data_IF_092958603788
#
_entry.id   IF_092958603788
#
_cell.length_a   1.000
_cell.length_b   1.000
_cell.length_c   1.000
_cell.angle_alpha   90.00
_cell.angle_beta   90.00
_cell.angle_gamma   90.00
#
_symmetry.space_group_name_H-M   'P 1'
#
loop_
_entity.id
_entity.type
_entity.pdbx_description
1 polymer ?
#
# COMPACT_ATOMS: atom_id res chain seq x y z
N UNK A 1 -13.55 -21.53 12.99
CA UNK A 1 -13.59 -22.11 11.18
C UNK A 1 -12.60 -21.64 10.44
N UNK A 2 -11.88 -22.01 9.73
CA UNK A 2 -10.99 -21.99 8.62
C UNK A 2 -11.73 -20.97 7.42
N UNK A 3 -11.06 -20.42 7.23
CA UNK A 3 -11.50 -18.78 6.32
C UNK A 3 -11.50 -19.73 4.67
N UNK A 4 -12.33 -19.20 3.80
CA UNK A 4 -12.61 -19.50 2.70
C UNK A 4 -11.30 -19.14 1.71
N UNK A 5 -11.52 -20.14 0.50
CA UNK A 5 -10.39 -20.17 -0.49
C UNK A 5 -9.95 -18.58 -0.96
N UNK A 6 -8.79 -18.37 -1.58
CA UNK A 6 -8.56 -17.07 -2.31
C UNK A 6 -9.41 -16.92 -3.44
N UNK A 7 -9.82 -15.36 -3.26
CA UNK A 7 -10.29 -15.04 -4.53
C UNK A 7 -9.15 -13.55 -4.04
N UNK A 8 -9.29 -12.66 -5.61
CA UNK A 8 -8.48 -11.77 -5.71
C UNK A 8 -8.12 -10.65 -4.24
N UNK A 9 -9.48 -10.37 -4.05
CA UNK A 9 -9.48 -9.65 -3.09
C UNK A 9 -8.72 -9.98 -1.59
N UNK A 10 -9.40 -11.22 -1.19
CA UNK A 10 -8.40 -11.82 -0.56
C UNK A 10 -6.76 -11.79 -0.41
N UNK A 11 -6.66 -12.35 -1.44
CA UNK A 11 -4.96 -12.85 -1.44
C UNK A 11 -4.39 -11.21 -1.81
N UNK A 12 -4.73 -10.35 -2.37
CA UNK A 12 -4.18 -9.05 -2.28
C UNK A 12 -3.88 -8.52 -0.78
N UNK A 13 -4.53 -8.67 0.02
CA UNK A 13 -4.79 -8.17 1.28
C UNK A 13 -4.00 -9.27 1.77
N UNK A 14 -3.89 -10.54 1.91
CA UNK A 14 -3.20 -11.33 2.78
C UNK A 14 -1.48 -11.97 2.55
N UNK A 15 -1.27 -11.10 1.41
CA UNK A 15 -0.21 -10.96 0.78
C UNK A 15 0.68 -10.10 1.34
N UNK A 16 -0.38 -8.50 0.53
CA UNK A 16 0.37 -7.25 1.71
C UNK A 16 0.91 -7.70 3.07
N UNK A 17 -0.66 -8.42 3.96
CA UNK A 17 -0.26 -8.29 5.69
C UNK A 17 0.87 -9.33 5.81
N UNK A 18 1.05 -10.12 5.02
CA UNK A 18 2.04 -11.33 5.44
C UNK A 18 3.31 -11.53 4.81
N UNK A 19 3.15 -10.97 4.01
CA UNK A 19 4.29 -10.90 2.84
C UNK A 19 5.02 -9.54 2.67
N UNK A 20 4.20 -8.81 2.95
CA UNK A 20 4.77 -7.04 2.75
C UNK A 20 4.59 -6.71 1.05
N UNK A 21 3.83 -7.37 0.25
CA UNK A 21 3.95 -7.59 -1.16
C UNK A 21 2.81 -6.34 -1.10
N UNK A 22 2.75 -5.31 -2.27
CA UNK A 22 1.74 -4.42 -2.79
C UNK A 22 1.13 -5.19 -3.80
N UNK A 23 -0.17 -4.70 -3.79
CA UNK A 23 -1.18 -5.42 -5.03
C UNK A 23 -0.99 -5.83 -6.22
N UNK A 24 0.10 -4.48 -6.69
CA UNK A 24 1.00 -5.20 -8.03
C UNK A 24 2.08 -5.77 -8.42
N UNK A 25 2.65 -6.53 -7.33
CA UNK A 25 3.64 -7.18 -7.21
C UNK A 25 2.89 -8.21 -7.15
N UNK A 26 1.79 -8.72 -6.08
CA UNK A 26 1.06 -9.99 -5.65
C UNK A 26 0.43 -10.27 -7.01
N UNK A 27 -0.10 -9.81 -7.89
CA UNK A 27 -0.58 -9.78 -8.98
C UNK A 27 0.21 -9.78 -10.23
N UNK A 28 1.54 -9.22 -10.46
CA UNK A 28 2.27 -9.90 -11.35
C UNK A 28 3.09 -11.37 -10.84
N UNK A 29 3.07 -11.69 -9.54
CA UNK A 29 3.91 -12.87 -9.36
C UNK A 29 2.85 -13.61 -9.57
N UNK A 30 1.45 -13.67 -9.00
CA UNK A 30 0.69 -15.03 -9.55
C UNK A 30 0.35 -14.90 -10.98
N UNK A 31 0.20 -13.85 -11.94
CA UNK A 31 0.50 -13.79 -13.28
C UNK A 31 1.46 -14.86 -13.62
N UNK A 32 2.63 -15.17 -13.33
CA UNK A 32 3.98 -15.69 -13.42
C UNK A 32 3.22 -17.33 -13.42
N UNK A 33 3.01 -17.58 -11.93
CA UNK A 33 2.21 -18.91 -11.31
C UNK A 33 1.60 -19.27 -12.31
N UNK A 34 0.44 -18.77 -12.63
CA UNK A 34 -0.87 -18.95 -13.70
C UNK A 34 -0.22 -19.32 -14.82
N UNK A 35 0.62 -18.42 -15.32
CA UNK A 35 1.24 -18.80 -17.06
C UNK A 35 2.39 -20.17 -16.75
N UNK A 36 2.73 -20.10 -15.93
CA UNK A 36 3.60 -21.28 -15.97
C UNK A 36 5.31 -20.90 -15.68
N UNK A 37 5.70 -21.83 -14.82
CA UNK A 37 7.10 -22.25 -14.14
C UNK A 37 7.87 -23.30 -14.92
N UNK A 38 8.95 -23.45 -15.29
CA UNK A 38 9.61 -23.79 -15.78
C UNK A 38 9.98 -25.48 -14.31
N UNK A 39 9.67 -26.77 -14.99
CA UNK A 39 9.43 -27.43 -13.80
C UNK A 39 10.27 -28.90 -14.49
N UNK A 40 11.14 -29.56 -14.21
CA UNK A 40 11.47 -30.33 -15.28
C UNK A 40 11.81 -30.36 -17.01
N UNK A 41 11.93 -29.25 -17.44
CA UNK A 41 11.72 -29.21 -18.96
C UNK A 41 10.50 -28.40 -19.10
N UNK A 42 9.47 -28.65 -18.46
CA UNK A 42 8.66 -27.85 -19.05
C UNK A 42 7.59 -27.07 -18.38
N UNK A 43 6.85 -26.17 -18.93
CA UNK A 43 5.81 -24.58 -18.37
C UNK A 43 5.29 -24.99 -17.65
N UNK A 44 4.83 -25.16 -16.54
CA UNK A 44 3.58 -25.71 -15.80
C UNK A 44 3.01 -24.52 -14.85
N UNK A 45 1.52 -24.60 -15.51
CA UNK A 45 1.05 -23.67 -14.51
C UNK A 45 0.27 -23.91 -13.34
N UNK A 46 1.05 -23.37 -12.23
CA UNK A 46 1.18 -23.96 -10.34
C UNK A 46 -0.24 -23.29 -10.08
N UNK A 47 -0.83 -22.09 -10.40
CA UNK A 47 -2.42 -22.00 -9.52
C UNK A 47 -3.51 -21.74 -10.83
N UNK A 48 -4.12 -21.60 -10.23
CA UNK A 48 -5.69 -20.87 -11.05
C UNK A 48 -5.79 -19.73 -11.59
N UNK A 49 -6.95 -19.72 -12.20
CA UNK A 49 -6.81 -17.95 -12.50
C UNK A 49 -6.47 -16.86 -11.60
N UNK A 50 -5.75 -16.06 -11.13
CA UNK A 50 -6.07 -14.91 -10.25
C UNK A 50 -6.70 -14.00 -10.22
N UNK A 51 -7.34 -13.69 -10.71
CA UNK A 51 -8.68 -12.70 -11.93
C UNK A 51 -10.03 -13.23 -11.19
N UNK A 52 -10.38 -13.81 -9.87
CA UNK A 52 -11.57 -13.90 -9.39
C UNK A 52 -12.06 -13.79 -8.40
N UNK A 53 -13.43 -13.85 -8.44
CA UNK A 53 -14.25 -13.51 -7.15
C UNK A 53 -14.89 -14.33 -6.20
N UNK A 54 -14.76 -15.55 -7.15
CA UNK A 54 -15.41 -17.06 -6.91
C UNK A 54 -14.63 -17.89 -5.49
N UNK A 55 -15.38 -18.24 -4.79
CA UNK A 55 -15.29 -19.43 -3.51
C UNK A 55 -14.80 -20.25 -4.21
N UNK A 56 -15.49 -21.14 -5.36
CA UNK A 56 -15.72 -21.87 -5.63
C UNK A 56 -14.64 -23.50 -5.61
N UNK A 57 -14.41 -24.60 -5.59
CA UNK A 57 -13.62 -25.16 -5.49
C UNK A 57 -13.96 -26.57 -6.20
N UNK A 58 -13.51 -26.85 -7.17
CA UNK A 58 -14.09 -27.64 -7.89
C UNK A 58 -13.99 -29.58 -7.57
N UNK A 59 -14.56 -30.22 -7.92
CA UNK A 59 -15.15 -31.52 -6.76
C UNK A 59 -13.84 -32.14 -7.04
N UNK A 60 -12.97 -32.76 -8.10
CA UNK A 60 -11.82 -32.80 -8.40
C UNK A 60 -10.28 -32.76 -7.35
N UNK A 61 -10.61 -31.08 -7.12
CA UNK A 61 -9.61 -30.65 -6.26
C UNK A 61 -9.90 -30.62 -5.05
N UNK A 62 -11.82 -30.28 -4.12
CA UNK A 62 -12.13 -30.94 -3.45
C UNK A 62 -11.76 -32.22 -2.89
N UNK A 63 -11.58 -33.20 -3.51
CA UNK A 63 -11.47 -34.86 -3.30
C UNK A 63 -10.18 -34.81 -3.06
N UNK A 64 -9.17 -34.25 -3.78
CA UNK A 64 -7.94 -34.29 -3.80
C UNK A 64 -7.23 -33.62 -2.59
N UNK A 65 -7.41 -32.63 -2.40
CA UNK A 65 -7.40 -31.61 -1.06
C UNK A 65 -7.80 -32.94 0.37
N UNK A 66 -8.99 -33.37 0.35
CA UNK A 66 -9.44 -34.28 1.48
C UNK A 66 -8.63 -35.62 1.41
N UNK A 67 -7.94 -35.79 0.25
CA UNK A 67 -7.36 -37.26 0.28
C UNK A 67 -5.60 -36.98 0.75
N UNK A 68 -5.53 -35.57 0.62
CA UNK A 68 -3.82 -35.23 0.97
C UNK A 68 -4.02 -34.63 2.64
N UNK A 69 -4.97 -34.36 3.25
CA UNK A 69 -5.28 -33.95 4.86
C UNK A 69 -4.77 -35.02 5.59
N UNK A 70 -5.35 -35.96 5.26
CA UNK A 70 -4.92 -37.08 6.37
C UNK A 70 -3.47 -37.55 6.26
N UNK A 71 -2.95 -37.79 4.68
CA UNK A 71 -1.65 -38.35 5.22
C UNK A 71 -0.53 -37.66 5.42
N UNK A 72 -0.55 -36.04 5.40
CA UNK A 72 0.20 -35.42 5.96
C UNK A 72 -0.04 -34.83 7.50
N UNK A 73 -1.33 -34.28 7.86
CA UNK A 73 -1.35 -33.74 9.12
C UNK A 73 -1.90 -34.81 10.33
N UNK A 74 -3.16 -36.04 9.59
CA UNK A 74 -2.92 -36.89 10.48
C UNK A 74 -4.90 -36.90 10.20
N UNK A 75 -5.66 -37.98 10.27
CA UNK A 75 -7.03 -38.11 10.20
C UNK A 75 -8.39 -37.09 10.34
N UNK A 76 -7.72 -36.45 12.23
CA UNK A 76 -8.37 -35.41 12.94
C UNK A 76 -8.75 -34.28 12.58
N UNK A 77 -7.66 -34.43 11.46
CA UNK A 77 -7.34 -32.95 10.88
C UNK A 77 -8.27 -32.90 9.76
N UNK A 78 -8.63 -33.95 8.94
CA UNK A 78 -9.61 -33.67 8.04
C UNK A 78 -11.23 -33.25 8.76
N UNK A 79 -11.77 -32.16 8.11
CA UNK A 79 -13.43 -31.89 8.49
C UNK A 79 -14.44 -33.15 7.97
N UNK A 80 -14.95 -33.55 8.61
CA UNK A 80 -16.05 -34.54 8.76
C UNK A 80 -17.41 -34.05 7.72
N UNK A 81 -17.26 -33.40 6.99
CA UNK A 81 -18.17 -32.39 6.15
C UNK A 81 -17.57 -32.14 4.91
N UNK A 82 -17.36 -31.64 4.20
CA UNK A 82 -17.61 -31.15 2.43
C UNK A 82 -17.67 -29.63 3.22
N UNK A 83 -16.46 -28.78 3.32
CA UNK A 83 -17.13 -27.66 3.22
C UNK A 83 -17.25 -27.19 2.00
N UNK A 84 -18.11 -26.09 2.18
CA UNK A 84 -18.54 -25.57 0.63
C UNK A 84 -18.64 -23.48 1.18
N UNK A 85 -18.14 -22.92 0.24
CA UNK A 85 -18.10 -21.45 0.87
C UNK A 85 -18.98 -20.78 -0.40
N UNK A 86 -20.01 -19.92 0.11
CA UNK A 86 -21.22 -19.02 -0.14
C UNK A 86 -20.53 -17.98 -1.25
N UNK A 87 -20.55 -17.78 -1.93
CA UNK A 87 -20.73 -16.90 -2.90
C UNK A 87 -21.26 -15.74 -2.26
N UNK A 88 -20.28 -14.27 -2.20
CA UNK A 88 -20.92 -13.22 -1.62
C UNK A 88 -21.78 -12.15 -3.13
N UNK A 89 -21.05 -12.05 -4.32
CA UNK A 89 -21.96 -11.88 -5.26
C UNK A 89 -23.05 -12.44 -6.38
N UNK A 90 -24.23 -11.96 -6.71
CA UNK A 90 -24.79 -13.01 -7.35
C UNK A 90 -24.55 -12.94 -8.80
N UNK A 91 -23.22 -11.69 -8.98
CA UNK A 91 -22.40 -11.98 -10.52
C UNK A 91 -21.12 -12.78 -11.06
N UNK A 92 -20.89 -13.22 -9.86
CA UNK A 92 -19.75 -14.56 -9.92
C UNK A 92 -20.85 -15.25 -11.06
N UNK A 93 -19.82 -15.53 -12.12
CA UNK A 93 -19.71 -16.24 -13.78
C UNK A 93 -19.72 -17.81 -12.56
N UNK A 94 -20.39 -18.50 -13.06
CA UNK A 94 -20.42 -19.93 -12.08
C UNK A 94 -19.31 -20.57 -12.57
N UNK A 95 -18.81 -20.45 -13.57
CA UNK A 95 -17.68 -21.32 -14.40
C UNK A 95 -16.29 -20.68 -13.79
N UNK A 96 -15.94 -19.31 -12.63
CA UNK A 96 -14.50 -19.50 -12.37
C UNK A 96 -14.69 -20.28 -11.07
N UNK A 97 -13.20 -20.71 -11.14
CA UNK A 97 -12.76 -21.46 -9.59
C UNK A 97 -11.94 -19.81 -8.57
N UNK A 98 -11.92 -20.59 -7.09
CA UNK A 98 -11.23 -19.50 -6.33
C UNK A 98 -9.63 -19.74 -6.46
N UNK A 99 -8.72 -19.21 -6.12
CA UNK A 99 -7.23 -19.35 -6.37
C UNK A 99 -6.58 -20.33 -5.21
N UNK A 100 -6.40 -21.31 -6.17
CA UNK A 100 -5.86 -22.20 -5.14
C UNK A 100 -4.42 -23.35 -6.19
N UNK A 101 -3.97 -23.91 -5.63
CA UNK A 101 -2.36 -25.34 -6.67
C UNK A 101 -3.65 -25.91 -7.40
N UNK A 102 -3.06 -25.48 -8.99
CA UNK A 102 -3.56 -26.50 -9.98
C UNK A 102 -3.56 -28.26 -9.24
N UNK A 103 -2.55 -28.37 -9.21
CA UNK A 103 -2.01 -29.88 -8.23
C UNK A 103 -1.55 -29.70 -6.86
N UNK A 104 -2.54 -30.22 -6.44
CA UNK A 104 -2.25 -30.00 -4.46
C UNK A 104 -1.40 -30.68 -4.08
N UNK A 105 -0.66 -31.73 -5.13
CA UNK A 105 0.10 -32.71 -4.14
C UNK A 105 1.39 -32.00 -4.64
N UNK A 106 1.84 -31.07 -5.47
CA UNK A 106 3.03 -29.73 -5.59
C UNK A 106 2.87 -29.45 -4.38
N UNK A 107 3.99 -30.01 -3.22
CA UNK A 107 4.09 -29.19 -2.06
C UNK A 107 4.68 -27.84 -2.08
N UNK A 108 4.52 -26.74 -1.37
CA UNK A 108 5.44 -25.60 -1.60
C UNK A 108 6.95 -26.11 -1.56
N UNK A 109 7.17 -27.34 -0.58
CA UNK A 109 8.48 -28.02 -0.23
C UNK A 109 9.14 -28.27 -1.45
N UNK A 110 8.34 -29.01 -2.27
CA UNK A 110 9.02 -29.74 -3.26
C UNK A 110 9.01 -28.77 -4.85
N UNK A 111 8.97 -27.70 -4.87
CA UNK A 111 8.96 -26.71 -5.83
C UNK A 111 9.93 -25.71 -5.49
N UNK A 112 10.77 -25.90 -4.21
CA UNK A 112 11.13 -24.83 -3.56
C UNK A 112 12.54 -24.39 -4.55
N UNK A 113 13.04 -25.23 -4.89
CA UNK A 113 14.00 -25.18 -6.11
C UNK A 113 13.78 -24.51 -7.36
N UNK A 114 12.46 -24.57 -7.64
CA UNK A 114 12.04 -24.38 -8.54
C UNK A 114 11.32 -22.66 -8.72
N UNK A 115 11.39 -22.29 -7.60
CA UNK A 115 10.62 -20.56 -7.79
C UNK A 115 11.83 -19.87 -7.36
N UNK A 116 11.30 -19.18 -7.42
CA UNK A 116 12.11 -17.62 -6.71
C UNK A 116 11.40 -17.50 -5.31
N UNK A 117 12.21 -16.55 -4.49
CA UNK A 117 11.94 -16.55 -3.45
C UNK A 117 10.69 -15.82 -3.11
N UNK A 118 10.16 -14.83 -3.90
CA UNK A 118 8.83 -13.94 -3.82
C UNK A 118 7.85 -14.98 -4.33
N UNK A 119 8.10 -16.10 -5.49
CA UNK A 119 6.76 -17.00 -6.14
C UNK A 119 6.97 -17.91 -5.19
N UNK A 120 7.55 -18.51 -4.53
CA UNK A 120 7.64 -19.12 -3.24
C UNK A 120 6.72 -18.74 -2.63
N UNK A 121 6.87 -18.22 -1.51
CA UNK A 121 6.18 -17.35 -0.84
C UNK A 121 4.72 -16.87 -0.68
N UNK A 122 4.61 -16.67 -2.41
CA UNK A 122 2.81 -16.39 -2.90
C UNK A 122 2.26 -17.79 -3.24
N UNK A 123 3.09 -18.55 -3.25
CA UNK A 123 2.54 -19.99 -3.86
C UNK A 123 2.32 -20.75 -2.44
N UNK A 124 3.11 -20.91 -1.49
CA UNK A 124 2.87 -21.38 -0.21
C UNK A 124 1.67 -20.68 0.47
N UNK A 125 1.69 -19.68 0.15
CA UNK A 125 0.21 -18.39 1.11
C UNK A 125 -0.89 -19.13 0.50
N UNK A 126 -0.87 -19.83 -1.03
CA UNK A 126 -1.98 -19.65 -1.53
C UNK A 126 -2.40 -21.39 -0.69
N UNK A 127 -1.45 -22.30 -1.33
CA UNK A 127 -1.33 -23.90 -0.91
C UNK A 127 -1.68 -23.91 0.23
N UNK A 128 -1.49 -23.40 1.55
CA UNK A 128 -1.95 -23.55 2.70
C UNK A 128 -3.09 -22.80 3.24
N UNK A 129 -3.60 -21.85 2.75
CA UNK A 129 -5.26 -21.28 2.16
C UNK A 129 -6.28 -22.52 2.09
N UNK A 130 -5.95 -23.08 0.68
CA UNK A 130 -6.66 -24.03 0.15
C UNK A 130 -6.39 -25.27 0.97
N UNK A 131 -5.63 -26.12 1.35
CA UNK A 131 -5.57 -26.80 2.35
C UNK A 131 -6.73 -26.63 3.46
N UNK A 132 -6.26 -25.30 4.31
CA UNK A 132 -6.90 -25.12 5.28
C UNK A 132 -8.65 -25.06 5.17
N UNK A 133 -9.16 -24.88 3.52
CA UNK A 133 -10.67 -24.98 3.63
C UNK A 133 -11.19 -26.30 4.23
N UNK A 134 -10.45 -27.12 3.83
CA UNK A 134 -11.39 -28.75 4.03
C UNK A 134 -10.64 -29.13 5.67
N UNK A 135 -9.83 -29.00 6.43
CA UNK A 135 -9.69 -28.77 7.65
C UNK A 135 -10.56 -28.59 8.35
N UNK A 136 -10.67 -29.74 9.79
CA UNK A 136 -11.13 -29.46 11.25
C UNK A 136 -10.69 -27.84 11.58
N UNK A 137 -12.19 -27.35 12.49
CA UNK A 137 -12.07 -26.50 13.01
C UNK A 137 -10.78 -26.60 14.17
N UNK A 138 -10.08 -24.92 14.52
CA UNK A 138 -9.55 -24.99 15.83
C UNK A 138 -10.52 -24.77 16.90
N UNK A 139 -9.91 -25.76 17.98
CA UNK A 139 -10.93 -25.39 19.13
C UNK A 139 -10.49 -24.71 20.46
N UNK A 140 -10.76 -23.92 21.07
CA UNK A 140 -10.04 -23.05 21.69
C UNK A 140 -11.34 -22.93 23.30
N UNK A 141 -10.57 -23.37 24.26
CA UNK A 141 -11.39 -22.82 25.46
C UNK A 141 -10.92 -21.36 26.22
N UNK A 142 -11.98 -20.81 26.21
CA UNK A 142 -11.87 -19.37 26.81
C UNK A 142 -12.26 -19.28 28.24
N UNK A 143 -11.34 -18.98 29.01
CA UNK A 143 -11.90 -18.70 30.37
C UNK A 143 -12.03 -17.09 30.73
N UNK A 144 -12.59 -17.12 31.69
CA UNK A 144 -13.14 -15.22 32.12
C UNK A 144 -13.25 -15.52 33.53
N UNK A 145 -12.48 -14.52 34.50
CA UNK A 145 -12.42 -14.41 35.68
C UNK A 145 -11.99 -12.89 36.04
N UNK A 146 -13.28 -13.43 37.25
CA UNK A 146 -13.95 -11.74 37.37
C UNK A 146 -13.33 -11.85 39.09
N UNK A 147 -12.57 -10.91 39.44
CA UNK A 147 -11.85 -11.22 40.85
C UNK A 147 -12.41 -9.51 41.65
N UNK A 148 -12.68 -9.89 42.52
CA UNK A 148 -12.68 -8.99 43.26
C UNK A 148 -11.72 -8.61 44.20
N UNK A 149 -11.38 -7.04 44.57
CA UNK A 149 -10.89 -6.46 45.06
C UNK A 149 -11.06 -5.33 46.17
N UNK A 150 -11.15 -6.31 47.32
CA UNK A 150 -12.24 -4.99 48.20
C UNK A 150 -13.87 -5.39 48.10
N UNK A 151 -14.24 -4.24 48.62
CA UNK A 151 -15.67 -3.71 48.49
C UNK A 151 -16.11 -3.12 47.11
N UNK A 152 -14.99 -2.58 46.34
CA UNK A 152 -15.57 -1.41 45.63
C UNK A 152 -14.91 -1.69 43.74
N UNK A 153 -14.30 -2.56 44.01
CA UNK A 153 -12.89 -3.05 42.18
C UNK A 153 -13.73 -4.64 42.20
N UNK A 154 -13.74 -4.57 40.88
CA UNK A 154 -13.85 -5.84 40.02
C UNK A 154 -12.81 -5.71 38.73
N UNK A 155 -11.57 -6.33 38.70
CA UNK A 155 -10.77 -6.98 38.20
C UNK A 155 -11.06 -7.83 36.80
N UNK A 156 -10.69 -7.97 35.66
CA UNK A 156 -11.13 -9.07 35.01
C UNK A 156 -10.24 -9.50 34.11
N UNK A 157 -9.79 -10.59 34.38
CA UNK A 157 -8.61 -11.28 33.42
C UNK A 157 -9.47 -12.28 32.53
N UNK A 158 -8.41 -12.27 31.42
CA UNK A 158 -8.88 -13.52 30.08
C UNK A 158 -8.19 -14.48 30.03
N UNK A 159 -8.66 -15.68 29.71
CA UNK A 159 -7.08 -16.68 29.41
C UNK A 159 -7.96 -17.41 28.23
N UNK A 160 -7.03 -17.76 27.34
CA UNK A 160 -7.05 -18.49 26.03
C UNK A 160 -6.21 -19.76 26.05
N UNK A 161 -6.86 -21.05 25.82
CA UNK A 161 -6.09 -22.32 25.43
C UNK A 161 -6.82 -23.20 24.52
N UNK A 162 -5.87 -23.57 23.70
CA UNK A 162 -5.55 -23.97 22.69
C UNK A 162 -5.69 -25.55 22.69
N UNK A 163 -7.25 -26.20 22.57
CA UNK A 163 -7.25 -27.51 22.82
C UNK A 163 -7.13 -27.96 21.39
N UNK A 164 -7.19 -27.89 20.23
CA UNK A 164 -7.30 -28.51 19.19
C UNK A 164 -6.52 -27.32 18.15
N UNK A 165 -5.44 -27.05 17.63
CA UNK A 165 -5.34 -26.11 16.37
C UNK A 165 -6.18 -26.56 14.97
N UNK A 166 -6.50 -27.28 14.19
CA UNK A 166 -7.21 -27.66 13.36
C UNK A 166 -6.76 -27.49 12.19
N UNK A 167 -7.35 -25.95 11.63
CA UNK A 167 -6.70 -25.66 10.55
C UNK A 167 -5.34 -24.80 10.53
N UNK A 168 -5.49 -24.22 12.06
CA UNK A 168 -4.43 -23.21 12.37
C UNK A 168 -3.10 -23.79 12.41
N UNK A 169 -3.02 -25.10 12.58
CA UNK A 169 -1.60 -25.53 11.99
C UNK A 169 -1.09 -25.12 10.76
N UNK A 170 -1.58 -24.95 9.49
CA UNK A 170 -1.32 -24.80 8.60
C UNK A 170 -1.46 -23.27 8.12
N UNK A 171 -2.71 -22.33 8.51
CA UNK A 171 -2.94 -21.36 8.44
C UNK A 171 -3.67 -20.59 9.23
N UNK A 172 -2.09 -19.62 10.12
CA UNK A 172 -3.07 -18.62 10.71
C UNK A 172 -3.07 -17.17 10.32
N UNK A 173 -4.40 -16.95 10.84
CA UNK A 173 -5.01 -15.41 10.49
C UNK A 173 -4.24 -14.40 11.25
N UNK A 174 -4.21 -13.06 10.45
CA UNK A 174 -3.27 -12.27 11.24
C UNK A 174 -3.86 -11.42 12.78
N UNK A 175 -5.26 -11.75 12.96
CA UNK A 175 -5.67 -11.27 14.04
C UNK A 175 -4.69 -12.34 15.54
N UNK A 176 -4.18 -13.44 14.83
CA UNK A 176 -3.36 -14.18 16.02
C UNK A 176 -2.26 -13.83 16.02
N UNK A 177 -1.25 -12.90 14.87
CA UNK A 177 -0.09 -12.59 14.89
C UNK A 177 0.06 -11.41 15.98
N UNK A 178 -1.15 -10.02 15.96
CA UNK A 178 -1.47 -8.98 16.79
C UNK A 178 -1.64 -10.01 18.51
N UNK A 179 -2.82 -10.82 17.97
CA UNK A 179 -2.87 -11.13 19.68
C UNK A 179 -1.21 -11.36 20.19
N UNK A 180 -0.43 -11.99 19.84
CA UNK A 180 0.68 -12.69 19.72
C UNK A 180 1.96 -11.56 20.40
N UNK A 181 1.46 -10.12 19.98
CA UNK A 181 2.07 -8.84 20.91
C UNK A 181 1.77 -8.40 21.95
N UNK A 182 0.24 -8.89 21.96
CA UNK A 182 -0.15 -8.29 23.17
C UNK A 182 -0.21 -9.43 23.88
N UNK A 183 0.13 -9.44 25.54
CA UNK A 183 0.24 -10.67 26.64
C UNK A 183 -1.19 -10.82 26.89
N UNK A 184 -2.14 -10.77 25.79
CA UNK A 184 -3.79 -10.99 26.34
C UNK A 184 -4.24 -12.62 26.28
N UNK A 185 -3.10 -13.32 25.81
CA UNK A 185 -3.11 -14.64 25.27
C UNK A 185 -2.13 -15.59 26.00
N UNK A 186 -1.61 -14.97 27.24
CA UNK A 186 -1.26 -16.43 28.08
C UNK A 186 -2.82 -16.87 28.57
N UNK A 187 -2.23 -18.73 28.84
CA UNK A 187 -3.01 -20.02 29.39
C UNK A 187 -3.25 -18.84 31.27
N UNK A 188 -4.43 -19.19 31.61
CA UNK A 188 -4.89 -18.61 33.04
C UNK A 188 -4.41 -19.78 33.87
N UNK A 189 -3.41 -19.61 34.97
CA UNK A 189 -3.42 -20.77 35.59
C UNK A 189 -4.89 -21.70 36.45
N UNK A 190 -4.66 -22.42 36.88
CA UNK A 190 -5.88 -23.40 37.48
C UNK A 190 -6.15 -22.12 38.54
N UNK A 191 -7.79 -22.05 38.50
CA UNK A 191 -8.59 -20.97 39.71
C UNK A 191 -9.84 -22.07 39.85
N UNK A 192 -10.17 -21.56 41.49
CA UNK A 192 -11.06 -22.01 41.96
C UNK A 192 -12.22 -20.90 42.27
N UNK A 193 -13.00 -21.16 42.06
CA UNK A 193 -14.40 -20.09 42.89
C UNK A 193 -13.97 -19.71 44.04
N UNK A 194 -14.34 -18.21 44.53
CA UNK A 194 -13.71 -17.82 46.46
C UNK A 194 -11.98 -18.23 46.33
N UNK A 195 -11.53 -18.36 45.41
CA UNK A 195 -9.91 -18.50 45.75
C UNK A 195 -9.67 -17.20 46.32
N UNK A 196 -8.79 -17.19 47.39
CA UNK A 196 -8.21 -16.05 47.58
C UNK A 196 -6.85 -15.73 47.45
N UNK A 197 -6.71 -14.27 46.53
CA UNK A 197 -5.74 -14.16 45.89
C UNK A 197 -4.86 -13.16 46.57
N UNK A 198 -3.38 -12.68 46.27
CA UNK A 198 -2.47 -12.02 47.39
C UNK A 198 -2.13 -11.44 45.65
N UNK A 199 -2.11 -10.01 46.10
CA UNK A 199 -2.22 -8.85 45.17
C UNK A 199 -0.29 -8.20 45.67
N UNK A 200 0.28 -8.64 44.01
CA UNK A 200 1.17 -8.91 44.00
C UNK A 200 1.63 -7.33 43.75
N UNK A 201 1.26 -6.54 42.71
CA UNK A 201 1.89 -5.40 41.92
C UNK A 201 0.38 -4.77 41.11
N UNK A 202 0.01 -3.39 41.77
CA UNK A 202 -0.84 -2.81 40.74
C UNK A 202 -0.05 -1.88 39.65
N UNK A 203 -0.26 -1.70 38.29
CA UNK A 203 0.65 -1.07 37.06
C UNK A 203 -0.43 -0.07 36.96
N UNK A 204 -0.32 1.26 37.28
CA UNK A 204 -1.47 2.04 36.38
C UNK A 204 -0.65 2.27 34.96
N UNK A 205 -1.12 1.88 33.96
CA UNK A 205 -1.42 2.34 32.55
C UNK A 205 -1.95 4.06 31.91
N UNK A 206 -1.37 4.89 31.74
CA UNK A 206 -2.16 5.94 30.80
C UNK A 206 -2.18 5.57 29.84
N UNK A 207 -3.58 5.74 29.21
CA UNK A 207 -3.65 5.28 27.56
C UNK A 207 -4.18 6.93 26.69
N UNK A 208 -4.43 6.55 25.77
CA UNK A 208 -4.83 7.62 24.79
C UNK A 208 -5.49 7.01 23.46
N UNK A 209 -7.06 7.79 23.54
CA UNK A 209 -7.81 7.32 22.04
C UNK A 209 -7.09 7.48 21.48
N UNK A 210 -7.31 6.51 20.48
CA UNK A 210 -5.98 6.41 19.05
C UNK A 210 -7.00 7.04 17.72
N UNK A 211 -6.69 7.89 16.98
CA UNK A 211 -7.56 8.10 15.61
C UNK A 211 -7.40 6.86 15.14
N UNK A 212 -8.93 6.96 14.21
CA UNK A 212 -8.89 6.02 12.69
C UNK A 212 -7.62 5.78 12.43
N UNK A 213 -6.97 4.25 12.33
CA UNK A 213 -6.35 3.93 11.28
C UNK A 213 -6.22 4.38 9.71
N UNK A 214 -4.92 5.02 8.68
CA UNK A 214 -4.74 5.20 7.57
C UNK A 214 -4.99 3.75 6.84
N UNK A 215 -5.77 4.03 5.74
CA UNK A 215 -5.85 2.72 4.89
C UNK A 215 -4.09 2.25 4.20
N UNK A 216 -4.00 1.17 4.20
CA UNK A 216 -3.26 0.21 4.04
C UNK A 216 -3.85 0.40 2.56
N UNK A 217 -2.89 -0.96 1.65
CA UNK A 217 -2.94 -1.18 0.60
C UNK A 217 -4.69 -2.33 0.69
N UNK A 218 -4.33 -3.15 1.60
CA UNK A 218 -4.97 -4.60 1.75
C UNK A 218 -6.84 -3.50 2.58
N UNK A 219 -6.00 -2.54 3.81
CA UNK A 219 -7.68 -2.24 3.68
C UNK A 219 -8.18 -1.24 2.78
N UNK A 220 -7.65 -0.85 1.85
CA UNK A 220 -7.98 -0.19 1.18
C UNK A 220 -8.52 -0.67 -0.11
N UNK A 221 -8.31 -1.76 -0.60
CA UNK A 221 -8.83 -2.99 -1.12
C UNK A 221 -10.10 -3.91 -0.52
N UNK A 222 -10.26 -3.73 0.88
CA UNK A 222 -10.91 -4.66 1.47
C UNK A 222 -12.62 -3.46 1.13
N UNK A 223 -11.71 -2.01 1.27
CA UNK A 223 -12.82 -0.92 1.47
C UNK A 223 -13.90 -0.67 0.27
N UNK A 224 -12.91 -1.26 -1.03
CA UNK A 224 -13.00 -0.98 -1.99
C UNK A 224 -14.14 -2.09 -2.50
N UNK A 225 -13.90 -3.33 -2.17
CA UNK A 225 -14.63 -4.54 -2.12
C UNK A 225 -16.04 -4.26 -1.61
N UNK A 226 -16.50 -3.92 -0.18
CA UNK A 226 -17.12 -3.41 0.55
C UNK A 226 -18.13 -2.83 -0.58
N UNK A 227 -17.48 -1.30 -0.94
CA UNK A 227 -18.46 -0.62 -1.08
C UNK A 227 -18.53 -1.10 -2.64
N UNK A 228 -18.39 -2.49 -3.26
CA UNK A 228 -18.83 -2.63 -4.76
C UNK A 228 -18.26 -1.99 -6.07
N UNK A 229 -16.87 -1.34 -5.03
CA UNK A 229 -16.50 -0.48 -6.50
C UNK A 229 -14.76 -1.11 -6.98
N UNK A 230 -14.90 -1.17 -7.82
CA UNK A 230 -13.41 -1.90 -8.29
C UNK A 230 -14.29 -3.69 -8.87
N UNK A 231 -13.09 -4.19 -9.08
CA UNK A 231 -13.30 -5.62 -9.83
C UNK A 231 -11.92 -6.18 -9.33
N UNK A 232 -11.80 -7.50 -9.58
CA UNK A 232 -10.64 -8.74 -9.70
C UNK A 232 -9.52 -7.96 -10.58
N UNK A 233 -9.60 -7.62 -11.78
CA UNK A 233 -9.13 -6.74 -12.57
C UNK A 233 -8.55 -5.19 -12.31
N UNK A 234 -9.27 -4.76 -11.08
CA UNK A 234 -8.90 -3.44 -11.75
C UNK A 234 -8.61 -2.92 -9.73
N UNK A 235 -8.41 -3.21 -8.86
CA UNK A 235 -8.25 -3.04 -7.63
C UNK A 235 -6.22 -2.60 -7.49
N UNK A 236 -5.65 -3.27 -8.33
CA UNK A 236 -3.76 -3.18 -8.24
C UNK A 236 -3.96 -1.90 -9.06
N UNK A 237 -4.70 -1.49 -10.18
CA UNK A 237 -4.57 -0.70 -11.05
C UNK A 237 -5.14 0.61 -10.38
N UNK A 238 -5.95 0.81 -9.69
CA UNK A 238 -6.92 1.71 -8.78
C UNK A 238 -5.71 2.18 -8.02
N UNK A 239 -5.32 1.30 -7.35
CA UNK A 239 -3.99 1.77 -6.30
C UNK A 239 -2.77 2.18 -7.26
N UNK A 240 -2.35 1.34 -7.97
CA UNK A 240 -0.79 1.96 -8.85
C UNK A 240 -1.73 3.63 -9.53
N UNK A 241 -2.35 4.31 -9.90
CA UNK A 241 -3.18 4.82 -10.76
C UNK A 241 -2.91 6.53 -9.62
N UNK A 242 -3.32 6.23 -8.53
CA UNK A 242 -3.26 7.11 -7.24
C UNK A 242 -2.11 6.99 -6.80
N UNK A 243 -1.40 6.76 -7.12
CA UNK A 243 0.30 6.35 -6.42
C UNK A 243 0.86 7.41 -7.15
N UNK A 244 0.68 7.06 -8.88
CA UNK A 244 1.56 7.10 -10.03
C UNK A 244 1.19 8.98 -10.28
N UNK A 245 -0.07 9.30 -10.09
CA UNK A 245 -0.66 10.78 -10.41
C UNK A 245 -0.25 11.40 -9.17
N UNK A 246 0.45 11.37 -8.38
CA UNK A 246 0.66 11.76 -6.56
C UNK A 246 -0.25 12.52 -6.16
N UNK A 247 -1.69 11.53 -5.70
CA UNK A 247 -2.90 11.70 -5.36
C UNK A 247 -2.68 11.28 -3.77
N UNK A 248 -2.11 9.96 -3.41
CA UNK A 248 -1.39 10.15 -2.54
C UNK A 248 -0.19 9.35 -2.37
N UNK A 249 0.33 9.10 -1.16
CA UNK A 249 1.57 8.68 -1.08
C UNK A 249 1.82 7.58 -0.31
N UNK A 250 2.76 6.47 -0.18
CA UNK A 250 2.56 5.11 1.26
C UNK A 250 3.51 5.99 2.06
N UNK A 251 3.57 6.32 3.21
CA UNK A 251 4.24 6.65 4.43
C UNK A 251 4.45 5.14 5.64
N UNK A 252 4.99 4.86 5.79
CA UNK A 252 5.00 3.31 6.90
C UNK A 252 3.77 2.62 6.07
N UNK A 253 3.58 2.11 5.02
CA UNK A 253 2.63 1.45 4.51
C UNK A 253 1.17 1.88 4.45
N UNK A 254 1.40 3.05 4.69
CA UNK A 254 0.38 3.27 4.92
C UNK A 254 -0.16 4.88 3.73
N UNK A 255 -1.86 4.95 3.26
CA UNK A 255 -1.85 6.08 2.24
C UNK A 255 -1.77 7.19 3.04
N UNK A 256 -1.39 8.32 2.36
CA UNK A 256 -1.43 9.73 2.98
C UNK A 256 -1.79 10.62 1.28
N UNK A 257 -3.25 11.14 1.82
CA UNK A 257 -3.65 12.05 0.95
C UNK A 257 -2.20 13.30 0.43
N UNK A 258 -2.40 13.16 -0.58
CA UNK A 258 -1.20 14.36 -0.98
C UNK A 258 -2.52 15.44 -1.21
N UNK A 259 -1.77 16.83 -1.36
CA UNK A 259 -2.20 18.21 -1.29
C UNK A 259 -3.20 18.04 -2.67
N UNK A 260 -2.82 18.18 -3.56
CA UNK A 260 -3.23 17.97 -4.88
C UNK A 260 -4.11 17.14 -4.79
N UNK A 261 -4.39 15.85 -4.44
CA UNK A 261 -5.11 14.62 -3.83
C UNK A 261 -6.56 15.52 -3.18
N UNK A 262 -6.26 15.97 -2.32
CA UNK A 262 -7.05 17.01 -1.43
C UNK A 262 -7.80 17.97 -2.49
N UNK A 263 -7.08 18.53 -3.17
CA UNK A 263 -8.14 19.50 -3.94
C UNK A 263 -8.67 19.34 -5.58
N UNK A 264 -8.30 17.98 -5.75
CA UNK A 264 -9.07 17.54 -6.80
C UNK A 264 -10.11 16.52 -5.95
N UNK A 265 -10.29 16.03 -4.85
CA UNK A 265 -11.05 15.57 -3.98
C UNK A 265 -12.36 16.38 -4.29
N UNK A 266 -12.28 17.76 -3.29
CA UNK A 266 -12.90 19.01 -3.20
C UNK A 266 -13.41 18.90 -4.58
N UNK A 267 -12.72 19.62 -5.46
CA UNK A 267 -12.86 19.94 -6.87
C UNK A 267 -14.66 18.78 -7.24
N UNK A 268 -14.12 17.77 -7.29
CA UNK A 268 -15.39 16.70 -7.48
C UNK A 268 -16.21 16.57 -6.45
N UNK A 269 -16.04 16.26 -5.65
CA UNK A 269 -17.22 16.66 -4.50
C UNK A 269 -18.01 17.62 -4.86
N UNK A 270 -17.47 18.98 -5.02
CA UNK A 270 -18.52 20.24 -4.84
C UNK A 270 -18.98 20.28 -6.45
N UNK A 271 -18.72 19.85 -7.37
CA UNK A 271 -19.30 20.19 -8.78
C UNK A 271 -19.65 18.72 -9.67
N UNK A 272 -19.23 17.53 -9.05
CA UNK A 272 -19.26 16.08 -9.62
C UNK A 272 -19.82 15.25 -8.65
N UNK A 273 -20.51 15.45 -8.01
CA UNK A 273 -20.78 14.59 -6.93
C UNK A 273 -21.36 13.50 -6.63
N UNK A 274 -22.38 13.17 -8.12
CA UNK A 274 -23.14 12.02 -8.31
C UNK A 274 -21.68 10.98 -8.90
N UNK A 275 -20.56 11.65 -9.47
CA UNK A 275 -19.60 10.99 -10.04
C UNK A 275 -18.50 10.28 -9.09
N UNK A 276 -18.36 11.05 -8.13
CA UNK A 276 -17.86 10.81 -6.87
C UNK A 276 -18.49 9.93 -5.58
N UNK A 277 -19.90 9.66 -6.07
CA UNK A 277 -20.64 8.91 -5.13
C UNK A 277 -20.22 7.19 -4.93
N UNK A 278 -20.69 7.08 -3.92
CA UNK A 278 -19.91 5.37 -3.55
C UNK A 278 -20.92 4.75 -4.57
N UNK A 279 -22.48 4.82 -4.57
CA UNK A 279 -23.36 4.51 -4.47
C UNK A 279 -23.59 4.08 -6.12
N UNK A 280 -23.40 5.31 -6.91
CA UNK A 280 -23.36 5.52 -8.02
C UNK A 280 -22.09 5.03 -8.78
N UNK A 281 -20.81 4.77 -8.13
CA UNK A 281 -19.73 3.93 -8.78
C UNK A 281 -19.75 2.50 -9.11
N UNK A 282 -20.64 2.09 -7.74
CA UNK A 282 -20.72 0.95 -7.71
C UNK A 282 -21.83 0.34 -8.62
N UNK A 283 -23.09 0.95 -8.82
CA UNK A 283 -24.59 0.61 -9.76
C UNK A 283 -23.44 0.67 -10.88
N UNK A 284 -22.55 1.19 -11.86
CA UNK A 284 -21.53 1.60 -13.06
C UNK A 284 -21.60 -0.15 -13.18
N UNK A 285 -20.57 -0.55 -12.10
CA UNK A 285 -19.38 -1.57 -12.20
C UNK A 285 -20.61 -3.06 -11.98
N UNK A 286 -21.59 -2.85 -11.74
CA UNK A 286 -23.04 -3.70 -11.63
C UNK A 286 -23.51 -3.86 -13.12
N UNK A 287 -24.03 -2.47 -13.63
CA UNK A 287 -24.44 -2.71 -15.19
C UNK A 287 -23.70 -3.15 -16.22
N UNK A 288 -21.66 -2.78 -16.00
CA UNK A 288 -21.08 -3.56 -17.08
C UNK A 288 -20.98 -5.08 -16.74
N UNK A 289 -21.34 -5.53 -15.62
CA UNK A 289 -21.61 -7.34 -15.00
C UNK A 289 -22.79 -7.13 -16.22
N UNK A 290 -24.20 -6.59 -15.66
CA UNK A 290 -24.91 -6.74 -16.33
C UNK A 290 -25.03 -6.87 -18.01
N UNK A 291 -24.52 -5.80 -18.57
CA UNK A 291 -23.70 -6.36 -20.11
C UNK A 291 -23.24 -7.35 -20.47
N UNK A 292 -22.03 -7.88 -19.77
CA UNK A 292 -21.35 -9.48 -19.39
C UNK A 292 -22.31 -10.43 -19.57
N UNK A 293 -23.51 -10.37 -19.06
CA UNK A 293 -24.51 -11.70 -19.26
C UNK A 293 -25.55 -11.56 -19.92
N UNK A 294 -25.36 -9.84 -20.80
CA UNK A 294 -26.47 -9.95 -21.82
C UNK A 294 -27.31 -9.35 -21.49
N UNK A 295 -27.96 -9.16 -20.08
CA UNK A 295 -29.21 -8.67 -19.63
C UNK A 295 -29.27 -7.51 -19.93
N UNK A 296 -28.07 -6.28 -20.46
CA UNK A 296 -28.76 -5.23 -20.61
C UNK A 296 -27.37 -4.75 -22.18
N UNK A 297 -28.24 -3.68 -22.49
CA UNK A 297 -27.29 -3.25 -23.34
C UNK A 297 -26.24 -2.52 -23.69
N UNK A 298 -24.92 -2.53 -23.93
CA UNK A 298 -24.28 -1.54 -23.46
C UNK A 298 -23.93 -0.01 -24.05
N UNK A 299 -24.66 0.37 -25.69
CA UNK A 299 -24.77 1.43 -25.70
C UNK A 299 -26.30 2.06 -25.31
N UNK A 300 -26.88 1.49 -24.58
CA UNK A 300 -27.78 2.33 -23.02
C UNK A 300 -27.23 2.78 -22.38
N UNK A 301 -26.26 1.72 -21.44
CA UNK A 301 -25.83 2.11 -20.36
C UNK A 301 -24.57 3.58 -20.36
N UNK A 302 -23.68 3.19 -21.61
CA UNK A 302 -22.91 4.21 -22.11
C UNK A 302 -23.54 5.03 -22.23
N UNK A 303 -24.78 5.75 -22.85
CA UNK A 303 -25.81 6.67 -23.08
C UNK A 303 -26.03 7.43 -22.34
N UNK A 304 -26.76 6.41 -21.29
CA UNK A 304 -27.04 6.66 -19.96
C UNK A 304 -25.93 7.47 -19.14
N UNK A 305 -24.51 7.45 -18.83
CA UNK A 305 -23.57 7.66 -18.72
C UNK A 305 -23.02 9.05 -18.95
N UNK A 306 -22.95 9.19 -20.66
CA UNK A 306 -22.55 10.14 -21.29
C UNK A 306 -23.55 11.47 -20.90
N UNK A 307 -24.72 10.79 -21.52
CA UNK A 307 -25.43 12.62 -22.09
C UNK A 307 -25.45 13.62 -20.91
N UNK A 308 -25.79 12.98 -19.63
CA UNK A 308 -25.89 13.64 -18.44
C UNK A 308 -24.23 14.34 -18.17
N UNK A 309 -23.18 13.38 -17.94
CA UNK A 309 -21.90 13.75 -17.60
C UNK A 309 -21.37 15.20 -18.88
N UNK A 310 -21.63 14.92 -20.08
CA UNK A 310 -20.84 15.66 -21.63
C UNK A 310 -21.71 17.07 -20.80
N UNK A 311 -23.16 17.70 -20.61
CA UNK A 311 -23.92 18.13 -20.42
C UNK A 311 -22.79 19.06 -18.96
N UNK A 312 -22.72 18.14 -17.85
CA UNK A 312 -22.30 19.08 -16.48
C UNK A 312 -21.03 19.68 -16.86
N UNK A 313 -20.13 18.92 -17.55
CA UNK A 313 -18.57 19.18 -18.42
C UNK A 313 -18.62 20.39 -18.87
N UNK A 314 -19.80 20.70 -19.90
CA UNK A 314 -19.58 21.96 -20.88
C UNK A 314 -20.48 23.20 -19.82
N UNK A 315 -21.54 23.19 -19.14
CA UNK A 315 -21.86 24.04 -17.77
C UNK A 315 -20.59 24.27 -16.81
N UNK A 316 -19.85 23.26 -16.34
CA UNK A 316 -18.59 23.02 -15.18
C UNK A 316 -17.58 23.95 -15.82
N UNK A 317 -17.52 23.67 -17.24
CA UNK A 317 -16.27 24.49 -17.68
C UNK A 317 -16.20 25.94 -18.04
N UNK A 318 -17.48 26.58 -17.95
CA UNK A 318 -17.80 28.12 -18.15
C UNK A 318 -17.59 28.34 -16.41
N UNK A 319 -18.45 27.76 -15.91
CA UNK A 319 -18.04 28.60 -14.71
C UNK A 319 -17.24 28.71 -13.83
N UNK A 320 -16.03 27.07 -13.67
CA UNK A 320 -15.29 27.42 -12.93
C UNK A 320 -13.80 27.98 -13.95
N UNK A 321 -13.18 28.59 -13.22
CA UNK A 321 -11.76 28.42 -13.86
C UNK A 321 -11.07 28.38 -13.12
N UNK A 322 -9.79 27.53 -13.66
CA UNK A 322 -8.75 26.77 -13.35
C UNK A 322 -8.02 27.59 -12.29
N UNK A 323 -7.86 28.76 -12.41
CA UNK A 323 -7.17 30.04 -11.45
C UNK A 323 -8.04 29.82 -10.15
N UNK A 324 -9.55 29.87 -10.19
CA UNK A 324 -10.12 29.82 -8.70
C UNK A 324 -9.37 28.47 -8.17
N UNK A 325 -10.00 27.39 -8.66
CA UNK A 325 -9.37 25.85 -8.04
C UNK A 325 -7.99 25.81 -7.19
N UNK A 326 -6.75 26.34 -8.09
CA UNK A 326 -5.47 26.64 -7.50
C UNK A 326 -5.17 27.59 -7.24
N UNK A 327 -5.64 28.86 -7.00
CA UNK A 327 -5.89 29.74 -6.02
C UNK A 327 -7.06 29.96 -5.13
N UNK A 328 -6.76 29.66 -3.69
CA UNK A 328 -7.79 30.13 -2.69
C UNK A 328 -7.72 31.16 -1.89
N UNK A 329 -8.73 32.50 -2.07
CA UNK A 329 -8.52 34.30 -1.82
C UNK A 329 -8.26 33.98 -0.37
N UNK A 330 -6.89 35.00 0.33
CA UNK A 330 -6.85 34.85 1.61
C UNK A 330 -7.13 36.55 1.61
N UNK A 331 -7.12 36.44 2.89
CA UNK A 331 -7.22 38.38 3.50
C UNK A 331 -6.52 39.29 3.89
N UNK A 332 -5.31 38.38 2.91
CA UNK A 332 -3.89 39.20 3.25
C UNK A 332 -3.84 39.86 1.99
N UNK A 333 -3.02 41.11 2.50
CA UNK A 333 -2.13 41.71 1.36
C UNK A 333 -0.58 41.70 1.01
N UNK A 334 -0.66 41.62 -0.55
CA UNK A 334 0.53 41.60 -0.41
C UNK A 334 1.73 43.28 -0.12
N UNK A 335 2.50 42.64 0.35
CA UNK A 335 3.54 43.94 0.94
C UNK A 335 4.08 44.86 0.17
N UNK A 336 4.27 43.99 -1.70
CA UNK A 336 4.97 44.83 -2.29
C UNK A 336 4.24 45.13 -3.56
N UNK A 337 2.61 45.02 -3.31
CA UNK A 337 1.97 45.54 -4.36
C UNK A 337 0.73 45.96 -4.23
N UNK A 338 0.14 45.25 -2.79
CA UNK A 338 -1.07 45.63 -2.28
C UNK A 338 -2.31 44.71 -2.83
N UNK A 339 -2.22 44.12 -3.83
CA UNK A 339 -3.06 43.23 -4.17
C UNK A 339 -3.22 41.87 -3.56
N UNK A 340 -4.28 41.19 -3.06
CA UNK A 340 -4.61 40.34 -2.54
C UNK A 340 -3.64 38.99 -2.67
N UNK A 341 -3.08 38.01 -1.53
CA UNK A 341 -2.66 37.29 -1.37
C UNK A 341 -3.49 35.93 -1.36
N UNK A 342 -2.96 35.32 -2.03
CA UNK A 342 -3.85 33.86 -2.76
C UNK A 342 -3.13 32.57 -2.03
N UNK A 343 -3.61 31.64 -1.82
CA UNK A 343 -3.28 30.10 -1.30
C UNK A 343 -2.85 29.87 -3.03
N UNK A 344 -1.90 29.56 -2.84
CA UNK A 344 -1.27 28.73 -4.32
C UNK A 344 -0.73 27.25 -4.51
N UNK A 345 -1.35 26.48 -5.32
CA UNK A 345 -0.94 24.93 -5.10
C UNK A 345 0.43 25.05 -5.95
N UNK A 346 1.50 24.46 -5.15
CA UNK A 346 2.75 24.18 -5.92
C UNK A 346 2.79 22.63 -6.50
N UNK A 347 4.48 22.49 -6.45
CA UNK A 347 4.29 20.57 -6.79
C UNK A 347 4.49 20.20 -5.21
N UNK A 348 4.62 20.44 -4.31
CA UNK A 348 5.32 19.85 -2.83
C UNK A 348 4.09 20.18 -1.95
N UNK A 349 3.29 21.22 -1.68
CA UNK A 349 2.51 22.31 -0.95
C UNK A 349 2.03 23.19 -1.41
N UNK A 350 0.74 23.75 -0.87
CA UNK A 350 0.27 25.02 -1.05
C UNK A 350 1.05 25.71 -0.33
N UNK A 351 1.30 27.03 -1.10
CA UNK A 351 2.33 28.56 -0.89
C UNK A 351 1.32 29.53 -0.86
N UNK A 352 1.36 30.53 -0.22
CA UNK A 352 0.84 31.82 -0.16
C UNK A 352 2.03 32.89 -0.88
N UNK A 353 0.94 33.69 -1.66
CA UNK A 353 1.68 33.81 -3.36
C UNK A 353 1.21 35.47 -3.15
N UNK A 354 1.17 36.56 -4.14
CA UNK A 354 0.54 37.68 -4.66
C UNK A 354 -0.48 37.16 -5.88
N UNK A 355 -1.63 37.62 -5.94
CA UNK A 355 -2.64 37.28 -7.22
C UNK A 355 -2.17 37.61 -8.00
N UNK A 356 -1.19 39.06 -8.38
CA UNK A 356 -0.30 39.91 -9.36
C UNK A 356 0.58 39.46 -10.32
N UNK A 357 1.09 37.71 -9.92
CA UNK A 357 1.56 37.04 -10.32
C UNK A 357 1.56 36.96 -12.34
N UNK A 358 2.47 37.13 -13.11
CA UNK A 358 3.98 37.18 -13.29
C UNK A 358 4.47 38.35 -12.54
N UNK A 359 3.54 39.34 -12.94
CA UNK A 359 4.15 40.97 -12.60
C UNK A 359 4.47 40.99 -11.10
N UNK A 360 4.08 40.24 -10.17
CA UNK A 360 4.09 40.34 -8.52
C UNK A 360 4.78 39.28 -8.65
N UNK A 361 6.09 38.83 -8.00
CA UNK A 361 6.63 37.37 -7.80
C UNK A 361 6.62 37.06 -6.12
N UNK A 362 6.12 38.04 -5.26
CA UNK A 362 6.06 37.70 -4.27
C UNK A 362 5.31 36.94 -3.37
N UNK A 363 6.12 36.18 -2.63
CA UNK A 363 5.75 34.74 -2.36
C UNK A 363 5.90 34.92 -0.45
N UNK A 364 5.05 34.57 0.40
CA UNK A 364 4.93 34.68 1.82
C UNK A 364 5.52 33.20 1.94
N UNK A 365 6.44 33.10 2.54
CA UNK A 365 6.83 31.86 3.71
C UNK A 365 6.04 32.14 4.58
N UNK A 366 5.08 31.12 4.17
CA UNK A 366 4.43 30.62 5.29
C UNK A 366 5.15 29.50 6.66
N UNK A 367 5.99 29.72 6.87
CA UNK A 367 7.10 28.25 7.74
C UNK A 367 6.68 27.19 7.17
N UNK A 368 5.71 26.81 6.27
CA UNK A 368 5.34 25.42 6.01
C UNK A 368 6.12 25.47 4.09
N UNK A 369 7.50 25.25 4.44
CA UNK A 369 7.90 24.97 3.11
C UNK A 369 7.62 23.40 3.72
N UNK A 370 7.79 22.67 2.80
CA UNK A 370 7.79 21.06 2.59
C UNK A 370 9.01 20.69 3.61
N UNK A 371 8.48 20.27 4.92
CA UNK A 371 9.68 19.96 5.82
C UNK A 371 10.95 20.77 5.99
N UNK A 372 10.32 21.89 6.40
CA UNK A 372 11.25 22.87 7.31
C UNK A 372 11.52 22.30 9.12
N UNK A 373 12.53 21.02 8.64
CA UNK A 373 13.11 20.14 9.88
C UNK A 373 13.57 21.56 10.29
N UNK A 374 13.38 22.12 11.41
CA UNK A 374 13.98 23.47 11.63
C UNK A 374 15.50 23.21 12.65
N UNK A 375 15.91 21.67 12.45
CA UNK A 375 16.80 20.70 12.67
C UNK A 375 18.05 21.22 11.74
N UNK A 376 17.98 21.59 10.13
CA UNK A 376 18.84 21.08 9.51
C UNK A 376 19.42 22.58 9.03
N UNK A 377 20.12 23.44 9.76
CA UNK A 377 20.83 23.99 9.37
C UNK A 377 22.41 23.72 9.28
N UNK A 378 22.90 24.00 8.56
CA UNK A 378 24.43 23.48 8.55
C UNK A 378 25.57 24.15 8.84
N UNK A 379 26.92 23.83 8.75
CA UNK A 379 27.84 24.93 9.15
C UNK A 379 28.59 25.47 8.23
N UNK A 380 27.99 25.13 6.68
CA UNK A 380 28.18 26.03 5.57
C UNK A 380 27.76 27.24 5.41
N UNK A 381 28.40 28.27 5.19
CA UNK A 381 27.96 29.77 4.50
C UNK A 381 27.94 29.71 3.09
N UNK A 382 27.42 30.87 2.85
CA UNK A 382 26.58 30.64 1.04
C UNK A 382 27.63 31.90 0.99
N UNK A 383 28.84 31.28 -0.23
CA UNK A 383 29.60 32.28 -0.54
C UNK A 383 28.79 33.36 -1.55
N UNK A 384 27.58 33.16 -1.69
CA UNK A 384 27.65 34.61 -2.49
C UNK A 384 26.53 35.88 -1.33
N UNK A 385 26.01 35.32 -0.32
CA UNK A 385 24.94 35.83 0.36
C UNK A 385 25.67 36.11 1.72
N UNK A 386 26.32 35.30 2.20
CA UNK A 386 27.47 35.12 3.56
C UNK A 386 26.05 34.72 4.40
N UNK A 387 25.10 34.17 3.72
CA UNK A 387 23.94 33.70 4.92
C UNK A 387 24.25 32.14 4.83
N UNK A 388 24.05 31.43 6.29
CA UNK A 388 23.66 29.90 6.27
C UNK A 388 23.00 29.28 5.05
N UNK A 389 24.03 27.68 4.90
CA UNK A 389 23.20 26.97 3.89
C UNK A 389 22.07 25.72 4.37
N UNK A 390 20.93 25.55 3.53
CA UNK A 390 20.10 24.88 4.63
C UNK A 390 19.82 23.41 3.77
N UNK A 391 19.67 22.50 4.41
CA UNK A 391 19.28 21.48 3.68
C UNK A 391 18.08 21.54 2.80
N UNK A 392 17.44 21.79 1.51
CA UNK A 392 16.53 21.46 0.63
C UNK A 392 16.28 20.15 0.23
N UNK A 393 14.87 20.17 -0.09
CA UNK A 393 14.61 18.74 -1.10
C UNK A 393 14.09 19.32 -2.24
N UNK A 394 15.42 18.90 -3.33
CA UNK A 394 14.74 18.89 -5.18
C UNK A 394 14.42 17.57 -5.57
N UNK A 395 13.79 18.08 -7.04
CA UNK A 395 13.80 17.17 -7.74
C UNK A 395 14.88 15.77 -7.74
N UNK A 396 15.56 16.14 -8.18
CA UNK A 396 17.36 14.76 -7.95
C UNK A 396 17.84 14.36 -6.42
N UNK A 397 17.11 14.87 -5.32
CA UNK A 397 17.26 15.09 -4.09
C UNK A 397 17.65 15.97 -3.34
N UNK A 398 18.41 15.58 -1.85
CA UNK A 398 18.53 16.58 -1.07
C UNK A 398 19.57 17.76 -1.81
N UNK A 399 19.77 18.97 -1.70
CA UNK A 399 20.72 20.03 -1.41
C UNK A 399 20.77 20.86 -0.53
N UNK A 400 21.76 21.58 -0.70
CA UNK A 400 22.00 23.00 0.26
C UNK A 400 21.63 24.41 -0.80
N UNK A 401 20.34 24.90 -0.03
CA UNK A 401 19.76 26.45 -0.47
C UNK A 401 20.57 27.02 0.96
N UNK A 402 21.29 28.76 0.24
CA UNK A 402 21.27 30.29 0.69
C UNK A 402 19.59 30.36 1.55
N UNK A 403 19.60 30.43 2.95
CA UNK A 403 18.93 30.47 3.92
C UNK A 403 18.16 31.90 3.26
N UNK A 404 19.18 32.86 2.74
CA UNK A 404 18.57 33.79 1.96
C UNK A 404 17.47 34.06 0.45
N UNK A 405 17.15 32.95 -0.01
CA UNK A 405 15.72 32.58 -0.79
C UNK A 405 14.89 33.56 -0.47
N UNK A 406 14.10 34.26 -1.10
CA UNK A 406 14.55 34.34 -2.51
C UNK A 406 15.69 34.96 -3.26
N UNK A 407 16.28 35.75 -1.86
CA UNK A 407 17.33 37.25 -2.79
C UNK A 407 18.26 36.82 -2.81
N UNK A 408 18.67 35.57 -2.56
CA UNK A 408 19.86 34.69 -3.14
C UNK A 408 19.86 33.40 -3.44
N UNK A 409 20.01 33.39 -4.41
CA UNK A 409 19.60 31.58 -5.12
C UNK A 409 20.70 30.95 -5.34
N UNK A 410 22.02 31.38 -4.56
CA UNK A 410 22.66 29.79 -4.17
C UNK A 410 22.50 28.51 -3.55
N UNK A 411 22.90 27.34 -4.75
CA UNK A 411 22.62 26.19 -3.93
C UNK A 411 24.14 25.44 -4.68
N UNK A 412 23.96 24.27 -3.41
CA UNK A 412 25.13 23.09 -3.39
C UNK A 412 24.71 21.73 -3.46
N UNK A 413 25.34 20.99 -4.41
CA UNK A 413 24.79 19.32 -3.42
C UNK A 413 25.60 19.21 -2.00
N UNK A 414 24.50 18.57 -1.89
CA UNK A 414 24.70 17.83 0.07
C UNK A 414 25.76 16.95 -0.66
N UNK A 415 27.36 17.04 0.19
CA UNK A 415 28.10 15.56 -0.21
C UNK A 415 28.03 14.98 0.79
N UNK A 416 27.75 13.70 1.12
CA UNK A 416 28.40 12.57 2.28
C UNK A 416 26.61 12.90 2.92
N UNK A 417 26.44 11.09 3.11
CA UNK A 417 25.89 10.54 4.10
C UNK A 417 24.08 10.47 3.99
N UNK A 418 23.57 9.65 3.58
CA UNK A 418 22.76 8.61 3.70
C UNK A 418 22.08 7.72 2.50
N UNK A 419 22.01 6.62 2.31
CA UNK A 419 21.09 5.56 2.01
C UNK A 419 20.24 6.33 0.61
N UNK A 420 20.47 5.87 -0.87
CA UNK A 420 19.33 5.82 -1.60
C UNK A 420 19.35 7.24 -2.45
N UNK A 421 20.48 8.06 -2.35
CA UNK A 421 19.71 9.18 -3.48
C UNK A 421 21.01 9.11 -4.53
N UNK A 422 21.03 9.71 -5.26
CA UNK A 422 21.50 10.07 -6.72
C UNK A 422 23.11 10.50 -6.05
N UNK A 423 24.03 10.14 -6.19
CA UNK A 423 25.32 11.18 -5.73
C UNK A 423 26.04 12.34 -6.93
N UNK A 424 26.42 13.35 -6.78
CA UNK A 424 27.04 14.37 -7.85
C UNK A 424 28.37 13.77 -7.93
N UNK A 425 29.05 13.82 -8.76
CA UNK A 425 30.80 13.21 -8.89
C UNK A 425 31.21 14.78 -8.84
N UNK A 426 32.04 15.21 -8.69
CA UNK A 426 33.28 15.71 -9.00
C UNK A 426 33.79 15.75 -10.33
N UNK A 427 33.57 14.72 -11.03
CA UNK A 427 33.85 14.64 -13.02
C UNK A 427 32.62 15.50 -13.64
N UNK A 428 33.37 16.38 -14.73
CA UNK A 428 32.26 16.89 -15.43
C UNK A 428 32.17 15.83 -16.57
N UNK A 429 31.12 16.47 -17.26
CA UNK A 429 30.24 16.02 -18.16
C UNK A 429 31.28 16.85 -19.91
N UNK A 430 32.03 15.51 -20.39
CA UNK A 430 32.73 16.15 -21.30
C UNK A 430 32.08 16.82 -22.21
N UNK A 431 30.83 15.88 -22.91
CA UNK A 431 29.87 17.06 -23.66
C UNK A 431 28.94 17.70 -23.31
N UNK A 432 28.81 18.68 -22.08
CA UNK A 432 27.82 19.82 -21.99
C UNK A 432 28.29 20.52 -20.42
N UNK A 433 29.90 20.25 -19.57
CA UNK A 433 30.41 20.85 -18.96
C UNK A 433 29.77 20.64 -17.20
N UNK A 434 28.10 20.13 -17.29
CA UNK A 434 27.82 20.06 -15.88
C UNK A 434 28.46 18.49 -15.19
N UNK A 435 28.30 19.19 -13.76
CA UNK A 435 28.50 17.92 -12.75
C UNK A 435 27.95 16.66 -13.20
N UNK A 436 28.44 15.53 -13.44
CA UNK A 436 28.05 13.96 -13.28
C UNK A 436 27.65 13.72 -12.42
N UNK A 437 27.01 12.39 -11.95
CA UNK A 437 25.59 12.26 -11.44
C UNK A 437 25.89 10.55 -11.00
N UNK A 438 26.37 9.96 -9.80
CA UNK A 438 26.45 8.75 -9.61
C UNK A 438 24.73 8.12 -10.00
N UNK A 439 24.81 6.93 -10.54
CA UNK A 439 23.55 6.35 -10.53
C UNK A 439 24.47 4.61 -10.64
N UNK A 440 22.51 3.79 -10.10
CA UNK A 440 23.03 2.64 -9.80
C UNK A 440 22.26 1.94 -11.34
N UNK A 441 23.17 1.13 -12.00
CA UNK A 441 22.14 0.52 -13.22
C UNK A 441 21.22 -0.84 -12.29
N UNK A 442 20.89 -1.63 -13.63
CA UNK A 442 19.63 -3.06 -13.20
C UNK A 442 20.87 -3.91 -12.52
N UNK A 443 22.01 -3.98 -12.60
CA UNK A 443 22.68 -4.97 -12.18
C UNK A 443 23.52 -4.57 -10.59
N UNK A 444 22.81 -3.44 -10.36
CA UNK A 444 23.29 -3.13 -9.03
C UNK A 444 25.01 -2.29 -9.07
N UNK A 445 25.27 -2.06 -10.16
CA UNK A 445 26.99 -1.56 -10.25
C UNK A 445 26.43 0.23 -10.52
N UNK A 446 27.99 0.67 -9.82
CA UNK A 446 27.55 2.40 -9.75
C UNK A 446 28.12 2.82 -11.04
N UNK A 447 27.43 3.91 -11.46
CA UNK A 447 28.25 4.51 -13.34
C UNK A 447 27.98 6.23 -13.00
N UNK A 448 28.65 6.52 -13.60
CA UNK A 448 28.33 8.29 -14.00
C UNK A 448 27.29 8.75 -15.01
N UNK A 449 26.52 9.01 -14.90
CA UNK A 449 25.82 9.78 -16.08
C UNK A 449 26.00 11.07 -15.93
N UNK A 450 25.26 11.79 -17.21
CA UNK A 450 24.92 13.45 -17.25
C UNK A 450 23.65 13.81 -16.46
N UNK A 451 23.16 14.37 -15.80
CA UNK A 451 21.76 14.97 -15.29
C UNK A 451 21.21 15.61 -16.24
N UNK A 452 21.46 16.17 -17.54
CA UNK A 452 20.71 16.45 -18.70
C UNK A 452 20.29 15.44 -19.44
N UNK A 453 19.72 14.04 -19.32
CA UNK A 453 19.23 13.06 -19.60
C UNK A 453 17.79 13.36 -19.96
N UNK A 454 16.99 13.31 -21.13
CA UNK A 454 17.84 12.75 -22.60
C UNK A 454 18.42 13.73 -23.17
N UNK A 455 18.92 15.00 -23.32
CA UNK A 455 19.32 16.05 -24.08
C UNK A 455 20.67 15.74 -23.95
N UNK A 456 21.34 15.22 -22.85
CA UNK A 456 23.03 14.35 -23.02
C UNK A 456 22.93 13.22 -22.41
N UNK A 457 23.36 12.30 -23.38
CA UNK A 457 23.62 10.90 -22.82
C UNK A 457 24.73 10.22 -22.87
N UNK A 458 25.53 11.36 -21.87
CA UNK A 458 27.06 10.66 -21.62
C UNK A 458 27.18 9.87 -20.43
N UNK A 459 27.43 8.76 -20.63
CA UNK A 459 27.69 8.38 -18.93
C UNK A 459 29.13 7.00 -18.99
N UNK A 460 29.67 6.99 -17.72
CA UNK A 460 30.49 6.54 -17.75
C UNK A 460 31.13 5.47 -16.89
N UNK A 461 31.56 4.20 -16.86
CA UNK A 461 31.43 3.08 -15.51
C UNK A 461 32.69 4.07 -14.67
N UNK A 462 32.17 3.29 -13.61
CA UNK A 462 33.39 3.69 -12.20
C UNK A 462 34.19 2.44 -12.36
N UNK A 463 35.74 2.57 -12.21
CA UNK A 463 36.49 1.37 -12.61
C UNK A 463 37.10 1.37 -10.86
N UNK A 464 37.02 0.31 -9.98
CA UNK A 464 37.38 0.37 -8.73
C UNK A 464 39.18 0.26 -9.10
N UNK A 465 40.10 0.87 -8.31
CA UNK A 465 41.46 0.99 -8.25
C UNK A 465 41.65 0.19 -6.91
N UNK A 466 42.61 -0.88 -7.14
CA UNK A 466 42.77 -1.53 -6.20
C UNK A 466 44.25 -1.20 -5.62
N UNK A 467 44.47 -0.20 -4.70
CA UNK A 467 45.41 0.28 -4.26
C UNK A 467 45.59 -0.95 -2.82
N UNK A 468 46.70 -1.30 -3.23
CA UNK A 468 47.36 -2.54 -2.47
C UNK A 468 47.66 -1.62 -1.25
N UNK A 469 47.98 -1.72 0.00
CA UNK A 469 48.34 -1.80 1.21
C UNK A 469 49.25 -2.55 1.38
N UNK A 470 50.71 -2.49 1.22
CA UNK A 470 52.05 -3.78 1.74
C UNK A 470 51.73 -3.44 3.03
N UNK A 471 51.51 -4.22 3.82
CA UNK A 471 51.94 -4.20 5.41
C UNK A 471 53.48 -4.89 5.42
N UNK A 472 54.31 -4.09 6.17
CA UNK A 472 55.43 -4.48 6.63
C UNK A 472 54.85 -4.57 8.43
#
# INVERSE_FOLDING_TARGET
NPPPPFITSTLQQEANTKLGFSAKKTMSIAQKLYEGVEIGGESEGLITYMRTDSFNLANIAVESIRQLIPKIFGPEYLNNTIRRFKQKSKTAQEAHEAIRPTDIYRTPESLKSHLTPDQYKLYDLIWRRTIATQMSPAVEERISVDIAGGEHYLFRAHGLNLIFPGFKKVFLEDKAREAKSKKETESLPPLNKNQALTLVNLVPEQHFTKPPPRYTEASLVKALEEYGIGRPSTYATIISVLQERDYVTMENRRFVPQEIGMVVHKLLKEHFPQYVDYQFTARIEEELDSIARGEISWKQVVRNFWEPFIELIKKKSVEIKKSDILNEPTNEQCPKCGKPLVNRLGPYSRFLACSGYPKCRFIKSNGVTPLEDKDNKTNEICEKCGLPLVIKRGRFGNFLGCSGYPDCNFTKPLLGEAKNQTMVSEERCEKCGEFLVIKKNRYGKFFLSCPNYPKCNYAKSIKKNHSKESGE
#
